data_IF_293715303852
#
_entry.id   IF_293715303852
#
_cell.length_a   1.000
_cell.length_b   1.000
_cell.length_c   1.000
_cell.angle_alpha   90.00
_cell.angle_beta   90.00
_cell.angle_gamma   90.00
#
_symmetry.space_group_name_H-M   'P 1'
#
loop_
_entity.id
_entity.type
_entity.pdbx_description
1 polymer ?
#
# COMPACT_ATOMS: atom_id res chain seq x y z
N UNK A 1 13.38 1.00 1.86
CA UNK A 1 12.68 -0.31 1.95
C UNK A 1 11.67 -0.14 2.88
N UNK A 2 10.40 -1.13 3.07
CA UNK A 2 9.90 -1.25 3.50
C UNK A 2 9.25 -2.43 4.31
N UNK A 3 8.71 -2.57 5.64
CA UNK A 3 8.32 -3.87 5.76
C UNK A 3 6.13 -3.93 5.52
N UNK A 4 6.29 -4.76 5.12
CA UNK A 4 4.14 -4.81 5.28
C UNK A 4 3.82 -6.41 5.60
N UNK A 5 3.37 -6.10 7.14
CA UNK A 5 2.73 -6.70 7.93
C UNK A 5 1.06 -6.85 7.28
N UNK A 6 0.08 -7.71 6.79
CA UNK A 6 -0.55 -8.46 5.95
C UNK A 6 -1.56 -8.78 6.95
N UNK A 7 -2.44 -8.91 7.43
CA UNK A 7 -3.67 -9.44 8.57
C UNK A 7 -5.02 -9.67 7.53
N UNK A 8 -4.81 -11.47 7.62
CA UNK A 8 -6.16 -11.47 6.76
C UNK A 8 -7.17 -12.26 7.79
N UNK A 9 -8.31 -11.50 7.75
CA UNK A 9 -9.41 -12.59 8.45
C UNK A 9 -10.87 -12.09 7.27
N UNK A 10 -10.12 -12.18 5.77
CA UNK A 10 -11.39 -12.24 4.55
C UNK A 10 -11.41 -13.45 4.55
N UNK A 11 -12.74 -13.74 3.78
CA UNK A 11 -13.27 -14.94 3.33
C UNK A 11 -12.66 -15.98 2.44
N UNK A 12 -11.36 -15.39 1.97
CA UNK A 12 -10.67 -16.25 0.92
C UNK A 12 -9.02 -16.15 1.13
N UNK A 13 -8.23 -16.22 1.09
CA UNK A 13 -6.73 -16.10 0.96
C UNK A 13 -5.92 -15.12 -0.20
N UNK A 14 -5.34 -14.20 0.49
CA UNK A 14 -4.95 -13.33 -0.26
C UNK A 14 -3.75 -13.91 -0.87
N UNK A 15 -3.52 -12.82 -2.40
CA UNK A 15 -2.19 -12.89 -2.66
C UNK A 15 -1.18 -12.06 -2.97
N UNK A 16 0.01 -12.40 -3.34
CA UNK A 16 1.02 -11.17 -3.70
C UNK A 16 1.80 -11.23 -4.92
N UNK A 17 2.01 -10.28 -5.87
CA UNK A 17 3.00 -10.00 -6.60
C UNK A 17 4.42 -10.97 -6.51
N UNK A 18 4.70 -11.51 -5.60
CA UNK A 18 5.70 -11.98 -4.64
C UNK A 18 5.83 -13.83 -4.72
N UNK A 19 4.58 -13.85 -5.39
CA UNK A 19 3.57 -15.48 -5.15
C UNK A 19 3.68 -16.00 -3.89
N UNK A 20 3.49 -15.04 -2.63
CA UNK A 20 3.27 -15.31 -1.37
C UNK A 20 2.00 -15.23 -1.48
N UNK A 21 1.13 -16.37 -0.27
CA UNK A 21 -0.12 -16.49 -0.29
C UNK A 21 -0.55 -16.34 1.11
N UNK A 22 -1.18 -15.75 1.43
CA UNK A 22 -1.91 -14.84 3.31
C UNK A 22 -3.31 -15.96 3.53
N UNK A 23 -3.16 -17.06 3.64
CA UNK A 23 -4.33 -17.86 4.36
C UNK A 23 -5.41 -17.27 4.73
N UNK A 24 -6.15 -17.63 4.53
CA UNK A 24 -7.94 -17.17 5.70
C UNK A 24 -6.92 -16.93 7.37
N UNK A 25 -7.56 -16.16 8.27
CA UNK A 25 -7.43 -16.17 9.38
C UNK A 25 -5.61 -15.66 9.74
N UNK A 26 -5.04 -15.72 8.75
CA UNK A 26 -3.41 -15.64 9.12
C UNK A 26 -2.88 -14.31 8.75
N UNK A 27 -1.96 -14.39 9.58
CA UNK A 27 -0.48 -12.97 8.95
C UNK A 27 0.11 -13.19 8.84
N UNK A 28 1.24 -12.44 7.86
CA UNK A 28 2.30 -12.64 7.31
C UNK A 28 2.70 -11.14 7.18
N UNK A 29 4.28 -11.47 7.20
CA UNK A 29 5.18 -9.74 7.42
C UNK A 29 6.21 -9.71 5.94
N UNK A 30 6.01 -9.25 4.93
CA UNK A 30 7.31 -9.10 4.40
C UNK A 30 8.00 -8.02 4.65
N UNK A 31 8.79 -8.30 4.71
CA UNK A 31 10.32 -7.60 4.86
C UNK A 31 11.13 -7.23 3.62
N UNK A 32 11.79 -6.12 3.42
CA UNK A 32 12.83 -5.14 2.81
C UNK A 32 11.44 -4.87 1.41
N UNK A 33 10.51 -4.63 1.52
CA UNK A 33 9.83 -4.38 -0.06
C UNK A 33 9.72 -2.92 -0.21
N UNK A 34 9.88 -3.37 -2.19
CA UNK A 34 9.84 -1.98 -2.80
C UNK A 34 8.68 -1.69 -3.45
N UNK A 35 8.29 -2.34 -5.00
CA UNK A 35 7.07 -2.20 -5.35
C UNK A 35 6.31 -3.59 -5.33
N UNK A 36 5.25 -3.71 -5.08
CA UNK A 36 3.94 -4.96 -4.39
C UNK A 36 2.89 -4.68 -5.21
N UNK A 37 2.01 -5.81 -4.65
CA UNK A 37 0.55 -5.92 -5.52
C UNK A 37 0.11 -7.01 -4.43
N UNK A 38 -0.89 -6.35 -3.86
CA UNK A 38 -1.74 -7.56 -3.05
C UNK A 38 -3.07 -7.64 -3.69
N UNK A 39 -3.41 -8.90 -3.90
CA UNK A 39 -3.95 -9.37 -4.50
C UNK A 39 -5.54 -9.92 -3.71
N UNK A 40 -7.01 -9.63 -3.68
CA UNK A 40 -7.90 -9.59 -2.40
C UNK A 40 -9.18 -10.33 -3.85
N UNK A 41 -9.32 -11.52 -3.45
CA UNK A 41 -10.27 -12.11 -4.29
C UNK A 41 -11.85 -11.14 -4.53
N UNK A 42 -12.30 -11.11 -5.46
CA UNK A 42 -13.77 -10.46 -5.81
C UNK A 42 -13.52 -9.12 -5.09
N UNK A 43 -12.27 -8.33 -5.50
CA UNK A 43 -12.14 -6.66 -4.61
C UNK A 43 -11.10 -6.30 -5.96
N UNK A 44 -10.71 -4.95 -5.59
CA UNK A 44 -9.62 -4.96 -6.45
C UNK A 44 -7.96 -4.98 -6.26
N UNK A 45 -7.14 -4.89 -6.71
CA UNK A 45 -5.65 -4.96 -6.00
C UNK A 45 -5.06 -3.64 -5.62
N UNK A 46 -4.48 -3.74 -4.01
CA UNK A 46 -3.83 -2.94 -3.70
C UNK A 46 -2.42 -3.24 -4.13
N UNK A 47 -2.13 -1.44 -4.82
CA UNK A 47 -0.89 -1.67 -5.18
C UNK A 47 0.03 -0.60 -4.13
N UNK A 48 1.05 -1.54 -3.99
CA UNK A 48 2.18 -0.35 -3.80
C UNK A 48 3.22 -0.11 -4.63
N UNK A 49 3.60 0.97 -4.67
CA UNK A 49 4.61 1.44 -6.18
C UNK A 49 5.73 2.81 -5.38
N UNK A 50 6.81 1.73 -5.24
CA UNK A 50 8.01 2.25 -4.62
C UNK A 50 8.39 3.55 -5.15
N UNK A 51 8.30 5.15 -4.49
CA UNK A 51 8.71 5.84 -5.04
C UNK A 51 10.45 6.75 -4.90
N UNK A 52 10.89 5.58 -3.87
CA UNK A 52 12.68 5.82 -3.09
C UNK A 52 12.39 7.36 -3.11
N UNK A 53 13.01 8.20 -3.23
CA UNK A 53 12.96 9.59 -3.24
C UNK A 53 12.41 10.87 -3.96
N UNK A 54 12.17 10.39 -4.43
CA UNK A 54 10.78 11.05 -5.54
C UNK A 54 9.53 11.31 -5.10
N UNK A 55 9.27 12.59 -5.04
CA UNK A 55 8.29 13.67 -4.38
C UNK A 55 6.92 13.62 -5.16
N UNK A 56 6.11 13.15 -4.74
CA UNK A 56 4.63 13.72 -5.77
C UNK A 56 4.32 14.51 -5.75
N UNK A 57 4.33 15.75 -7.08
CA UNK A 57 4.36 17.12 -7.28
C UNK A 57 2.86 17.45 -6.56
N UNK A 58 3.12 18.19 -5.88
CA UNK A 58 1.03 19.21 -5.05
C UNK A 58 1.69 18.81 -3.82
N UNK A 59 2.28 17.79 -3.56
CA UNK A 59 2.22 16.99 -2.21
C UNK A 59 3.65 17.31 -1.32
N UNK A 60 3.36 18.01 -0.47
CA UNK A 60 4.92 18.66 0.01
C UNK A 60 4.90 17.66 1.19
N UNK A 61 4.29 17.23 1.84
CA UNK A 61 3.75 16.45 3.28
C UNK A 61 3.51 15.19 2.85
N UNK A 62 3.77 14.33 3.69
CA UNK A 62 4.74 14.36 4.38
C UNK A 62 6.40 14.15 4.23
N UNK A 63 7.64 14.72 4.95
CA UNK A 63 8.53 15.27 4.35
C UNK A 63 9.57 13.90 4.55
N UNK A 64 9.28 13.04 5.24
CA UNK A 64 10.50 11.69 5.05
C UNK A 64 10.96 11.56 3.63
N UNK A 65 12.35 11.10 3.44
CA UNK A 65 13.12 10.68 2.31
C UNK A 65 12.20 9.90 1.37
N UNK A 66 12.08 8.66 1.83
CA UNK A 66 11.76 7.56 1.16
C UNK A 66 9.87 7.46 1.11
N UNK A 67 9.50 6.98 -0.16
CA UNK A 67 8.21 6.85 0.01
C UNK A 67 7.48 5.24 -0.95
N UNK A 68 6.37 5.53 -0.56
CA UNK A 68 5.29 3.97 -1.42
C UNK A 68 4.28 4.84 -1.21
N UNK A 69 3.63 4.72 -2.43
CA UNK A 69 2.23 5.25 -2.96
C UNK A 69 1.31 4.12 -2.95
N UNK A 70 0.37 3.92 -1.88
CA UNK A 70 -0.54 3.12 -2.04
C UNK A 70 -1.86 3.40 -2.81
N UNK A 71 -1.93 2.55 -3.81
CA UNK A 71 -3.35 2.55 -4.44
C UNK A 71 -4.70 1.56 -4.19
N UNK A 72 -5.47 1.91 -3.89
CA UNK A 72 -6.56 0.86 -3.52
C UNK A 72 -8.17 1.47 -4.26
N UNK A 73 -8.44 0.75 -5.41
CA UNK A 73 -9.76 1.87 -6.02
C UNK A 73 -9.81 2.95 -5.77
N UNK A 74 -10.84 3.70 -5.68
CA UNK A 74 -10.44 4.78 -5.96
C UNK A 74 -10.05 5.95 -4.42
N UNK A 75 -9.06 4.98 -3.93
CA UNK A 75 -8.51 5.90 -2.65
C UNK A 75 -7.07 5.41 -2.75
N UNK A 76 -5.90 6.84 -2.63
CA UNK A 76 -4.61 6.42 -2.71
C UNK A 76 -4.03 6.91 -1.33
N UNK A 77 -3.28 6.60 -0.90
CA UNK A 77 -2.33 7.13 0.18
C UNK A 77 -1.06 7.52 0.03
N UNK A 78 -0.36 8.39 0.33
CA UNK A 78 1.31 8.68 -0.04
C UNK A 78 1.74 8.33 1.38
N UNK A 79 2.58 7.30 1.50
CA UNK A 79 3.18 7.08 2.93
C UNK A 79 4.70 7.66 2.56
N UNK A 80 5.08 8.00 3.67
CA UNK A 80 6.72 8.40 3.65
C UNK A 80 7.17 7.82 4.83
N UNK A 81 8.61 7.65 5.02
CA UNK A 81 9.41 7.42 6.33
C UNK A 81 10.65 7.27 6.02
N UNK A 82 11.46 7.26 6.89
CA UNK A 82 13.16 7.23 7.40
C UNK A 82 13.61 5.71 8.01
N UNK A 83 14.55 5.47 7.06
CA UNK A 83 15.29 3.91 7.94
C UNK A 83 14.21 3.21 6.65
N UNK A 84 14.00 2.16 8.09
CA UNK A 84 13.00 1.08 7.80
C UNK A 84 11.11 1.69 8.04
N UNK A 85 10.66 1.68 6.84
CA UNK A 85 9.48 1.28 6.92
C UNK A 85 8.18 0.77 7.95
N UNK A 86 7.52 1.08 7.97
CA UNK A 86 6.25 -0.10 8.67
C UNK A 86 5.05 0.15 8.37
N UNK A 87 4.52 -0.78 7.43
CA UNK A 87 3.06 -0.42 7.12
C UNK A 87 1.89 -1.82 7.64
N UNK A 88 0.80 -1.54 7.60
CA UNK A 88 -0.06 -2.86 7.63
C UNK A 88 -1.26 -2.93 7.57
N UNK A 89 -1.64 -3.43 6.58
CA UNK A 89 -2.73 -4.18 6.27
C UNK A 89 -3.71 -4.89 6.79
N UNK A 90 -4.78 -4.29 7.05
CA UNK A 90 -6.07 -5.75 7.97
C UNK A 90 -6.74 -5.08 6.56
N UNK A 91 -7.34 -6.67 6.52
CA UNK A 91 -8.44 -6.94 5.46
C UNK A 91 -9.59 -7.57 6.39
N UNK A 92 -10.76 -7.28 6.63
CA UNK A 92 -11.61 -7.25 6.98
C UNK A 92 -12.07 -8.96 6.31
N UNK A 93 -13.67 -9.17 7.05
CA UNK A 93 -14.37 -10.53 6.89
C UNK A 93 -14.89 -9.71 5.44
N UNK A 94 -15.17 -8.72 5.55
CA UNK A 94 -16.19 -8.39 4.29
C UNK A 94 -15.29 -7.63 2.34
N UNK A 95 -13.68 -7.72 2.97
CA UNK A 95 -12.84 -7.38 2.24
C UNK A 95 -12.52 -6.20 2.17
N UNK A 96 -12.86 -5.07 3.03
CA UNK A 96 -12.20 -4.09 3.81
C UNK A 96 -11.10 -3.95 4.13
N UNK A 97 -10.87 -2.74 3.66
CA UNK A 97 -8.83 -2.82 4.01
C UNK A 97 -8.31 -1.71 4.96
N UNK A 98 -8.29 -1.90 5.67
CA UNK A 98 -7.76 -0.30 6.55
C UNK A 98 -6.01 -0.64 6.94
N UNK A 99 -5.37 0.39 5.96
CA UNK A 99 -3.64 0.79 5.99
C UNK A 99 -3.49 1.69 7.29
N UNK A 100 -2.54 1.06 8.17
CA UNK A 100 -2.00 1.59 8.87
C UNK A 100 -0.20 1.96 8.99
N UNK A 101 0.24 2.84 9.95
CA UNK A 101 1.67 2.83 10.14
C UNK A 101 2.13 3.05 11.74
N UNK A 102 3.56 2.36 12.13
CA UNK A 102 4.05 2.44 13.19
C UNK A 102 5.17 3.45 13.03
N UNK A 103 5.88 3.45 11.92
CA UNK A 103 6.99 4.04 11.86
C UNK A 103 6.90 5.02 9.98
N UNK A 104 6.95 6.03 10.23
CA UNK A 104 7.16 7.15 9.06
C UNK A 104 4.68 7.85 9.12
N UNK A 105 5.10 8.27 8.41
CA UNK A 105 3.73 9.36 8.42
C UNK A 105 3.27 8.91 7.22
N UNK A 106 1.52 8.56 6.71
CA UNK A 106 0.52 8.48 5.79
C UNK A 106 -0.26 9.23 5.87
N UNK A 107 -0.85 10.35 4.71
CA UNK A 107 -1.84 10.55 4.17
C UNK A 107 -2.86 10.17 2.97
N UNK A 108 -4.10 10.28 3.09
CA UNK A 108 -4.86 10.10 1.95
C UNK A 108 -4.38 11.47 0.98
N UNK A 109 -4.12 10.98 -0.23
CA UNK A 109 -4.16 12.22 -1.17
C UNK A 109 -5.09 12.15 -2.23
N UNK A 110 -5.07 12.69 -3.42
CA UNK A 110 -5.87 12.04 -4.76
C UNK A 110 -5.06 12.69 -6.00
N UNK A 111 -5.40 11.64 -6.58
CA UNK A 111 -4.18 11.96 -8.36
C UNK A 111 -5.45 11.83 -9.36
N UNK A 112 -5.43 12.67 -10.38
CA UNK A 112 -6.16 12.46 -11.20
C UNK A 112 -5.58 11.02 -11.79
N UNK A 113 -6.65 10.37 -12.02
CA UNK A 113 -6.30 8.92 -12.47
C UNK A 113 -5.79 8.88 -13.96
N UNK A 114 -6.76 9.49 -15.15
CA UNK A 114 -6.80 9.87 -15.92
C UNK A 114 -7.36 11.48 -17.03
N UNK A 115 -6.06 11.73 -17.61
CA UNK A 115 -5.77 13.00 -18.12
C UNK A 115 -6.02 13.09 -19.54
N UNK A 116 -6.86 13.53 -20.21
CA UNK A 116 -6.20 13.66 -21.82
C UNK A 116 -6.17 15.24 -21.82
N UNK A 117 -4.92 15.30 -22.58
CA UNK A 117 -4.92 16.30 -23.01
C UNK A 117 -4.52 17.22 -24.80
N UNK A 118 -5.09 18.41 -24.61
CA UNK A 118 -5.27 18.51 -26.37
C UNK A 118 -4.10 19.70 -26.53
N UNK A 119 -3.85 19.35 -28.21
CA UNK A 119 -2.53 20.28 -28.10
C UNK A 119 -3.29 21.20 -28.99
#
# INVERSE_FOLDING_TARGET
>A
MYNLTIKNDYIYDLGTSTGVTISKGKSFTLNDRGSLVLTIPGMSNMNFIDLGDKKLEGFPFPKETWGTLVRYSTIEAYYRYEGQGELTVVVDSLGMCTISTTNGSMIRISIPEFVIQQH
#
